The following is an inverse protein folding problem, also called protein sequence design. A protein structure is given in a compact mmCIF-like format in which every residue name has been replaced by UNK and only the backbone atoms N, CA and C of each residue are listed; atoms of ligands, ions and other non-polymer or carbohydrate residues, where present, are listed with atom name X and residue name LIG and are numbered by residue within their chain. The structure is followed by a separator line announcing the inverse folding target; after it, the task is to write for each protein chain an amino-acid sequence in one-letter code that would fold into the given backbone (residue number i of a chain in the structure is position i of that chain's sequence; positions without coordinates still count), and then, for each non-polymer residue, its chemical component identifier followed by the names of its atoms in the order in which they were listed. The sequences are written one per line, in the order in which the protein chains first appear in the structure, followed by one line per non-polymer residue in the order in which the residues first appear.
data_IF_316674518089
#
_entry.id   IF_316674518089
#
_cell.length_a   1.000
_cell.length_b   1.000
_cell.length_c   1.000
_cell.angle_alpha   90.00
_cell.angle_beta   90.00
_cell.angle_gamma   90.00
#
_symmetry.space_group_name_H-M   'P 1'
#
loop_
_entity.id
_entity.type
_entity.pdbx_description
1 polymer ?
#
# COMPACT_ATOMS: atom_id res chain seq x y z
N UNK A 1 15.98 -7.09 -16.13
CA UNK A 1 15.12 -6.27 -15.77
C UNK A 1 15.69 -5.46 -14.58
N UNK A 2 15.33 -4.42 -14.71
CA UNK A 2 15.59 -3.28 -13.65
C UNK A 2 15.43 -2.63 -12.76
N UNK A 3 15.52 -2.33 -11.25
CA UNK A 3 14.79 -1.63 -10.32
C UNK A 3 13.70 -0.94 -10.80
N UNK A 4 14.07 0.20 -11.65
CA UNK A 4 13.25 0.88 -12.02
C UNK A 4 11.90 0.53 -13.20
N UNK A 5 12.65 -0.24 -14.36
CA UNK A 5 11.66 -0.67 -14.89
C UNK A 5 10.61 -1.80 -14.03
N UNK A 6 10.87 -2.12 -13.06
CA UNK A 6 10.01 -2.92 -12.32
C UNK A 6 8.76 -1.87 -11.66
N UNK A 7 9.03 -0.52 -11.14
CA UNK A 7 8.45 0.23 -10.60
C UNK A 7 7.43 0.71 -11.19
N UNK A 8 8.49 1.38 -12.71
CA UNK A 8 7.50 2.01 -13.50
C UNK A 8 6.41 1.01 -14.46
N UNK A 9 6.93 -0.06 -14.41
CA UNK A 9 5.68 -1.08 -13.96
C UNK A 9 3.98 -1.22 -13.38
N UNK A 10 4.91 -1.24 -12.24
CA UNK A 10 3.97 -0.69 -11.32
C UNK A 10 2.76 0.63 -11.57
N UNK A 11 3.71 1.74 -11.33
CA UNK A 11 3.16 2.90 -11.62
C UNK A 11 2.27 2.66 -12.84
N UNK A 12 2.49 2.26 -14.15
CA UNK A 12 1.65 1.96 -15.28
C UNK A 12 0.24 1.29 -14.76
N UNK A 13 0.56 0.17 -14.21
CA UNK A 13 -0.57 -0.56 -14.00
C UNK A 13 -1.36 -0.10 -13.48
N UNK A 14 -0.81 0.96 -11.96
CA UNK A 14 -2.03 1.23 -10.64
C UNK A 14 -3.12 2.80 -11.67
N UNK A 15 -2.17 3.60 -12.53
CA UNK A 15 -2.21 4.19 -13.64
C UNK A 15 -4.05 3.73 -14.43
N UNK A 16 -3.62 2.96 -15.15
CA UNK A 16 -4.78 2.14 -15.46
C UNK A 16 -5.49 1.53 -14.98
N UNK A 17 -5.58 0.96 -13.31
CA UNK A 17 -6.63 0.88 -12.66
C UNK A 17 -7.52 2.22 -12.37
N UNK A 18 -6.62 3.24 -12.33
CA UNK A 18 -7.21 4.47 -11.95
C UNK A 18 -8.41 4.81 -13.13
N UNK A 19 -7.72 4.67 -14.11
CA UNK A 19 -8.45 5.61 -15.28
C UNK A 19 -9.63 4.99 -16.24
N UNK A 20 -9.76 3.42 -14.99
CA UNK A 20 -11.21 2.70 -15.34
C UNK A 20 -11.55 2.33 -14.04
N UNK A 21 -12.03 2.71 -13.33
CA UNK A 21 -11.96 2.70 -11.73
C UNK A 21 -13.75 1.44 -11.71
N UNK A 22 -13.27 0.72 -10.33
CA UNK A 22 -14.22 0.07 -9.82
C UNK A 22 -15.28 -0.16 -9.47
N UNK A 23 -15.67 1.66 -9.44
CA UNK A 23 -17.08 2.27 -9.23
C UNK A 23 -17.62 2.74 -10.23
N UNK A 24 -18.66 3.64 -10.02
CA UNK A 24 -19.34 4.59 -10.89
C UNK A 24 -19.20 6.08 -9.61
N UNK A 25 -18.85 7.34 -9.79
CA UNK A 25 -19.22 8.18 -8.76
C UNK A 25 -21.20 8.47 -8.52
N UNK A 26 -21.39 8.72 -8.22
CA UNK A 26 -22.93 9.06 -7.76
C UNK A 26 -23.02 10.37 -6.58
N UNK A 27 -23.92 11.48 -6.94
CA UNK A 27 -24.29 12.43 -5.86
C UNK A 27 -22.83 13.13 -5.56
N UNK A 28 -21.95 12.94 -6.04
CA UNK A 28 -20.21 13.48 -5.85
C UNK A 28 -20.01 15.05 -6.70
N UNK A 29 -19.54 16.10 -6.17
CA UNK A 29 -19.05 17.27 -6.16
C UNK A 29 -18.05 16.46 -7.45
N UNK A 30 -17.47 17.34 -8.67
CA UNK A 30 -16.68 16.78 -9.59
C UNK A 30 -15.25 17.62 -8.60
N UNK A 31 -15.53 18.56 -8.15
CA UNK A 31 -14.02 18.54 -7.27
C UNK A 31 -12.81 17.22 -6.32
N UNK A 32 -14.39 16.76 -5.56
CA UNK A 32 -14.17 15.51 -4.65
C UNK A 32 -13.66 14.39 -5.50
N UNK A 33 -14.21 14.68 -7.19
CA UNK A 33 -13.98 13.21 -7.89
C UNK A 33 -12.60 13.72 -8.19
N UNK A 34 -12.47 14.65 -8.47
CA UNK A 34 -11.19 15.04 -9.39
C UNK A 34 -10.01 14.82 -7.80
N UNK A 35 -10.04 15.35 -6.84
CA UNK A 35 -9.27 14.84 -6.03
C UNK A 35 -8.84 13.54 -5.77
N UNK A 36 -9.81 12.94 -5.39
CA UNK A 36 -10.06 10.97 -5.59
C UNK A 36 -9.07 10.45 -6.66
N UNK A 37 -9.67 11.16 -7.84
CA UNK A 37 -8.85 10.49 -8.93
C UNK A 37 -7.06 10.81 -8.85
N UNK A 38 -6.84 12.35 -8.95
CA UNK A 38 -6.09 12.55 -8.36
C UNK A 38 -4.73 11.50 -7.24
N UNK A 39 -5.39 11.19 -6.38
CA UNK A 39 -4.30 10.54 -5.06
C UNK A 39 -4.63 9.12 -5.59
N UNK A 40 -5.54 8.86 -6.38
CA UNK A 40 -4.52 7.12 -7.00
C UNK A 40 -3.42 7.13 -8.27
N UNK A 41 -3.38 8.15 -8.60
CA UNK A 41 -2.31 8.18 -9.68
C UNK A 41 -1.16 8.81 -8.95
N UNK A 42 -1.25 9.77 -7.73
CA UNK A 42 -0.19 10.48 -7.19
C UNK A 42 1.07 9.28 -6.56
N UNK A 43 2.32 9.53 -7.28
CA UNK A 43 3.45 8.91 -7.05
C UNK A 43 4.44 9.98 -6.31
N UNK A 44 4.90 9.64 -5.23
CA UNK A 44 5.86 10.72 -4.75
C UNK A 44 6.76 9.66 -3.54
N UNK A 45 8.33 10.04 -3.80
CA UNK A 45 9.07 8.99 -2.70
C UNK A 45 9.75 10.20 -2.07
N UNK A 46 11.19 9.46 -1.80
CA UNK A 46 12.28 10.59 -0.84
C UNK A 46 13.32 10.66 -1.74
N UNK A 47 14.02 11.95 -1.37
CA UNK A 47 15.09 11.66 -1.92
C UNK A 47 16.71 11.08 -1.89
N UNK A 48 17.38 11.00 -2.77
CA UNK A 48 18.63 10.15 -2.40
C UNK A 48 19.26 10.18 -1.23
N UNK A 49 19.38 11.16 -0.57
CA UNK A 49 20.16 11.48 0.21
C UNK A 49 19.50 11.19 1.36
N UNK A 50 18.04 11.53 1.66
CA UNK A 50 17.54 10.81 2.83
C UNK A 50 17.69 9.83 3.05
N UNK A 51 17.18 8.70 2.22
CA UNK A 51 17.54 6.99 1.68
C UNK A 51 19.14 6.77 2.43
N UNK A 52 20.02 7.84 1.70
CA UNK A 52 21.22 7.24 2.13
C UNK A 52 21.75 7.53 3.88
N UNK A 53 20.92 8.37 3.79
CA UNK A 53 21.24 8.87 5.63
C UNK A 53 20.45 7.69 6.27
N UNK A 54 19.34 7.03 6.10
CA UNK A 54 18.65 5.73 6.49
C UNK A 54 19.74 4.88 6.61
N UNK A 55 20.53 4.38 5.24
CA UNK A 55 21.24 3.09 5.26
C UNK A 55 22.58 3.64 6.10
N UNK A 56 22.79 4.38 5.83
CA UNK A 56 24.17 4.76 6.51
C UNK A 56 24.13 4.79 8.21
N UNK A 57 22.66 4.85 8.53
CA UNK A 57 22.41 4.71 10.50
C UNK A 57 21.94 2.85 10.20
N UNK A 58 21.45 2.43 9.36
CA UNK A 58 21.44 0.97 9.77
C UNK A 58 22.60 -0.41 9.24
N UNK A 59 23.67 0.51 8.87
CA UNK A 59 24.92 0.29 8.41
C UNK A 59 24.78 -0.72 7.25
N UNK A 60 24.32 -0.80 6.19
CA UNK A 60 23.76 -1.40 5.09
C UNK A 60 22.54 -0.84 4.56
N UNK A 61 23.01 -1.68 2.92
CA UNK A 61 22.20 -0.55 1.70
C UNK A 61 20.63 -1.57 1.52
N UNK A 62 19.76 -1.19 1.36
CA UNK A 62 18.09 -1.77 1.19
C UNK A 62 18.34 -2.88 -0.18
N UNK A 63 17.86 -3.62 -0.22
CA UNK A 63 17.36 -4.28 -1.90
C UNK A 63 17.50 -2.90 -3.00
N UNK A 64 17.38 -3.33 -3.84
CA UNK A 64 17.65 -2.27 -5.10
C UNK A 64 16.30 -2.21 -5.44
N UNK A 65 15.34 -2.80 -5.29
CA UNK A 65 13.77 -2.78 -5.86
C UNK A 65 13.08 -2.29 -4.94
N UNK A 66 13.53 -2.43 -3.63
CA UNK A 66 13.08 -2.09 -2.49
C UNK A 66 13.72 -0.30 -2.14
N UNK A 67 14.34 -0.17 -2.98
CA UNK A 67 15.17 0.85 -2.75
C UNK A 67 14.50 2.02 -3.84
N UNK A 68 14.12 1.48 -5.40
CA UNK A 68 13.59 2.05 -6.14
C UNK A 68 12.03 2.72 -5.92
N UNK A 69 11.45 1.57 -4.74
CA UNK A 69 9.96 1.67 -4.17
C UNK A 69 10.04 3.27 -3.55
N UNK A 70 11.19 3.59 -2.49
CA UNK A 70 11.66 4.66 -1.62
C UNK A 70 11.45 5.80 -2.07
N UNK A 71 12.36 5.25 -3.85
CA UNK A 71 12.65 6.89 -4.64
C UNK A 71 11.40 7.58 -4.90
N UNK A 72 10.53 6.35 -5.42
CA UNK A 72 9.41 6.70 -6.58
C UNK A 72 8.05 7.04 -5.98
N UNK A 73 7.82 6.07 -5.21
CA UNK A 73 6.79 5.82 -4.43
C UNK A 73 6.18 5.36 -2.83
N UNK A 74 7.68 5.76 -2.28
CA UNK A 74 7.59 5.95 -0.93
C UNK A 74 7.04 7.01 0.10
N UNK A 75 6.37 7.79 -0.06
CA UNK A 75 5.86 8.69 0.54
C UNK A 75 4.46 8.76 -0.18
N UNK A 76 4.05 8.38 -1.00
CA UNK A 76 3.00 8.27 -2.03
C UNK A 76 2.53 7.12 -2.76
N UNK A 77 2.47 6.35 -3.12
CA UNK A 77 2.29 5.03 -3.67
C UNK A 77 0.67 5.07 -4.69
N UNK A 78 0.28 6.21 -4.82
CA UNK A 78 -1.12 5.77 -5.35
C UNK A 78 -2.04 5.17 -4.34
N UNK A 79 -2.88 3.98 -4.98
CA UNK A 79 -3.56 3.59 -4.29
C UNK A 79 -3.24 1.94 -3.85
N UNK A 80 -1.82 1.94 -4.28
CA UNK A 80 -1.46 0.22 -3.47
C UNK A 80 -1.74 0.66 -2.08
N UNK A 81 -1.09 -0.80 -1.38
CA UNK A 81 -1.60 -1.32 -0.25
C UNK A 81 -2.84 -0.57 0.61
N UNK A 82 -4.31 0.18 -0.22
CA UNK A 82 -5.23 0.70 0.04
C UNK A 82 -5.75 -0.47 1.39
N UNK A 83 -6.17 0.40 2.58
CA UNK A 83 -6.30 -0.25 3.80
C UNK A 83 -5.32 -0.61 4.79
N UNK A 84 -4.15 -0.09 4.40
CA UNK A 84 -2.71 -0.34 5.70
C UNK A 84 -2.52 1.04 5.38
N UNK A 85 -1.99 1.17 6.76
CA UNK A 85 -0.86 2.47 6.66
C UNK A 85 0.86 2.02 6.87
N UNK A 86 1.02 2.89 5.35
CA UNK A 86 2.15 2.78 5.02
C UNK A 86 3.36 3.54 5.62
N UNK A 87 4.90 3.11 5.29
CA UNK A 87 5.53 3.85 5.90
C UNK A 87 7.10 4.59 4.65
N UNK A 88 6.75 5.76 4.44
CA UNK A 88 7.40 6.53 4.05
C UNK A 88 9.26 6.41 4.58
N UNK A 89 9.83 6.90 3.97
CA UNK A 89 11.11 7.06 4.55
C UNK A 89 11.02 8.14 6.18
N UNK A 90 10.60 9.30 5.64
CA UNK A 90 10.33 9.90 7.14
C UNK A 90 9.51 9.30 7.83
N UNK A 91 8.72 8.00 8.03
CA UNK A 91 7.34 7.69 8.98
C UNK A 91 8.15 6.84 9.54
N UNK A 92 9.89 6.05 9.25
CA UNK A 92 10.36 4.85 9.54
C UNK A 92 10.81 4.57 10.91
N UNK A 93 11.03 5.91 11.88
CA UNK A 93 11.34 5.99 13.24
C UNK A 93 10.11 5.73 14.23
N UNK A 94 9.30 6.13 13.25
CA UNK A 94 7.11 6.47 14.28
C UNK A 94 7.00 5.04 13.72
N UNK A 95 7.19 4.75 12.49
CA UNK A 95 6.83 2.93 12.37
C UNK A 95 7.47 2.00 13.42
N UNK A 96 8.65 2.19 13.37
CA UNK A 96 9.43 1.25 14.33
C UNK A 96 8.85 1.09 16.17
N UNK A 97 8.67 2.10 16.26
CA UNK A 97 7.73 3.09 17.73
C UNK A 97 6.60 2.00 17.93
N UNK A 98 5.86 2.65 16.78
CA UNK A 98 4.49 1.57 16.45
C UNK A 98 4.62 0.11 16.85
N UNK A 99 5.69 -0.53 15.48
CA UNK A 99 6.04 -1.96 16.04
C UNK A 99 6.14 -2.25 17.01
N UNK A 100 7.27 -1.69 17.82
CA UNK A 100 7.56 -2.14 19.37
C UNK A 100 6.31 -1.85 20.14
N UNK A 101 5.51 -0.96 19.89
CA UNK A 101 4.04 -0.40 21.46
C UNK A 101 3.60 -2.16 21.40
N UNK A 102 3.45 -2.57 19.43
CA UNK A 102 1.84 -3.58 19.10
C UNK A 102 2.93 -4.89 19.56
N UNK A 103 4.04 -5.12 19.76
CA UNK A 103 4.34 -6.41 20.05
C UNK A 103 4.49 -6.28 21.70
N UNK A 104 4.79 -5.04 22.51
CA UNK A 104 4.66 -5.31 24.12
C UNK A 104 3.43 -5.03 24.69
N UNK A 105 2.31 -4.65 23.65
CA UNK A 105 0.86 -4.67 23.90
C UNK A 105 0.67 -6.38 24.36
N UNK A 106 1.41 -7.39 23.66
CA UNK A 106 0.65 -8.49 23.51
C UNK A 106 2.02 -9.53 24.57
N UNK A 107 3.00 -8.71 24.88
CA UNK A 107 4.10 -9.24 25.61
C UNK A 107 4.81 -10.22 24.98
N UNK A 108 5.12 -10.01 24.02
CA UNK A 108 5.65 -10.78 23.20
C UNK A 108 7.51 -10.20 23.21
N UNK A 109 8.16 -11.40 23.30
CA UNK A 109 9.59 -11.31 23.50
C UNK A 109 10.50 -10.93 22.20
N UNK A 110 9.83 -10.40 20.95
CA UNK A 110 10.09 -10.28 19.92
C UNK A 110 10.92 -8.84 19.51
N UNK A 111 12.10 -8.61 19.09
CA UNK A 111 12.37 -8.00 18.71
C UNK A 111 12.72 -7.09 17.32
N UNK A 112 12.34 -5.72 16.51
CA UNK A 112 12.20 -5.92 15.05
C UNK A 112 14.26 -5.72 15.41
N UNK A 113 14.56 -6.56 14.18
CA UNK A 113 15.74 -6.30 13.61
C UNK A 113 16.77 -4.79 13.34
N UNK A 114 17.88 -4.51 14.08
CA UNK A 114 18.14 -2.91 13.37
C UNK A 114 17.91 -2.31 12.24
N UNK A 115 18.58 -3.32 11.16
CA UNK A 115 18.63 -3.02 9.80
C UNK A 115 16.99 -3.14 9.43
N UNK A 116 16.26 -3.24 9.65
CA UNK A 116 14.05 -3.53 9.32
C UNK A 116 13.75 -2.12 8.97
N UNK A 117 13.35 -2.02 8.36
CA UNK A 117 12.46 -1.04 7.64
C UNK A 117 10.92 -1.89 7.38
N UNK A 118 10.31 -0.96 8.47
CA UNK A 118 8.93 -1.70 8.31
C UNK A 118 8.05 -0.86 7.16
N UNK A 119 7.28 -1.42 6.25
CA UNK A 119 6.98 -1.46 4.39
C UNK A 119 5.08 -0.60 5.35
N UNK A 120 4.44 -1.60 5.82
CA UNK A 120 3.17 -1.68 5.97
C UNK A 120 2.89 -2.06 7.69
N UNK A 121 2.01 -1.31 8.24
CA UNK A 121 1.10 -1.60 9.36
C UNK A 121 0.04 -2.32 8.97
N UNK A 122 -0.70 -3.07 9.63
CA UNK A 122 -2.26 -3.15 9.20
C UNK A 122 -2.84 -3.33 10.61
N UNK A 123 -3.72 -2.28 11.01
CA UNK A 123 -5.15 -2.27 12.22
C UNK A 123 -4.62 -2.47 13.72
N UNK A 124 -3.18 -2.07 13.54
CA UNK A 124 -2.22 -2.19 15.12
C UNK A 124 -2.14 -3.55 15.64
N UNK A 125 -2.19 -4.73 14.81
CA UNK A 125 -2.27 -6.40 15.60
C UNK A 125 -0.82 -7.04 14.39
N UNK A 126 -0.43 -6.29 13.08
CA UNK A 126 0.45 -6.54 12.10
C UNK A 126 1.07 -6.12 11.84
N UNK A 127 2.23 -6.22 11.03
CA UNK A 127 3.39 -5.57 10.57
C UNK A 127 4.49 -6.16 9.38
N UNK A 128 4.24 -5.86 8.16
CA UNK A 128 5.31 -6.56 7.39
C UNK A 128 7.01 -4.60 7.25
N UNK A 129 8.04 -6.09 7.16
CA UNK A 129 9.38 -5.40 6.81
C UNK A 129 10.05 -5.49 5.86
N UNK A 130 11.18 -4.84 5.85
CA UNK A 130 11.83 -5.16 4.75
C UNK A 130 13.57 -5.14 5.54
N UNK A 131 14.27 -6.11 5.44
CA UNK A 131 15.96 -6.03 5.91
C UNK A 131 16.86 -4.89 4.91
N UNK A 132 17.55 -4.59 5.54
CA UNK A 132 18.31 -3.39 4.43
C UNK A 132 20.15 -4.81 4.49
N UNK A 133 19.68 -5.62 3.58
CA UNK A 133 20.72 -6.81 3.44
C UNK A 133 21.74 -7.03 1.93
N UNK A 134 21.38 -5.45 1.24
CA UNK A 134 21.56 -5.00 -0.10
C UNK A 134 21.03 -6.21 -1.27
N UNK A 135 21.76 -6.47 -2.10
CA UNK A 135 21.12 -7.56 -3.14
C UNK A 135 20.09 -6.62 -4.22
N UNK A 136 20.18 -7.51 -5.10
CA UNK A 136 18.85 -6.73 -6.06
C UNK A 136 17.37 -6.82 -5.39
N UNK A 137 16.75 -7.57 -5.18
CA UNK A 137 15.31 -8.00 -4.54
C UNK A 137 16.09 -8.74 -2.63
N UNK A 138 15.15 -8.76 -1.86
CA UNK A 138 14.89 -8.82 -0.80
C UNK A 138 13.41 -9.65 -0.22
N UNK A 139 13.65 -10.54 0.57
CA UNK A 139 12.32 -10.90 1.05
C UNK A 139 11.89 -9.82 2.03
N UNK A 140 9.88 -10.24 2.22
CA UNK A 140 9.35 -9.62 2.98
C UNK A 140 8.77 -10.00 4.63
N UNK A 141 9.58 -10.19 5.21
CA UNK A 141 8.81 -10.49 6.55
C UNK A 141 7.74 -10.18 7.37
N UNK A 142 6.85 -10.91 7.67
CA UNK A 142 5.54 -10.14 9.14
C UNK A 142 5.87 -10.81 10.54
N UNK A 143 5.43 -10.04 10.79
CA UNK A 143 4.99 -10.10 12.16
C UNK A 143 3.63 -10.06 12.61
N UNK A 144 3.15 -10.84 13.28
CA UNK A 144 1.81 -10.49 13.77
C UNK A 144 1.35 -11.14 15.07
N UNK A 145 0.18 -10.68 16.04
CA UNK A 145 0.08 -10.94 17.06
C UNK A 145 -0.21 -12.25 17.54
N UNK A 146 -0.66 -13.26 16.64
CA UNK A 146 -1.37 -14.37 16.26
C UNK A 146 0.26 -15.45 16.74
N UNK A 147 1.27 -14.53 16.35
CA UNK A 147 2.80 -15.97 16.35
C UNK A 147 3.53 -14.77 17.22
N UNK A 148 3.53 -14.22 18.64
CA UNK A 148 4.14 -13.09 19.43
C UNK A 148 5.44 -13.35 19.26
N UNK A 149 6.58 -14.57 19.27
CA UNK A 149 7.52 -14.81 19.41
C UNK A 149 8.36 -15.13 17.72
N UNK A 150 7.51 -15.26 16.65
CA UNK A 150 8.60 -15.22 15.23
C UNK A 150 7.71 -14.50 14.30
N UNK A 151 8.68 -14.19 13.25
CA UNK A 151 8.03 -13.70 12.00
C UNK A 151 8.34 -14.53 10.97
N UNK A 152 6.86 -14.26 10.03
CA UNK A 152 7.37 -15.39 8.80
C UNK A 152 8.22 -14.55 7.87
N UNK A 153 8.39 -15.50 6.80
CA UNK A 153 8.65 -14.55 5.43
C UNK A 153 7.46 -14.98 4.54
N UNK A 154 6.74 -13.74 3.89
CA UNK A 154 5.61 -13.74 3.49
C UNK A 154 5.76 -13.63 2.13
N UNK A 155 7.07 -12.82 1.68
CA UNK A 155 7.18 -13.04 0.35
C UNK A 155 8.30 -13.26 -0.05
N UNK A 156 9.27 -13.95 -1.00
CA UNK A 156 10.66 -14.80 -1.17
C UNK A 156 11.36 -13.33 -2.11
N UNK A 157 10.36 -12.10 -2.13
CA UNK A 157 10.98 -11.14 -3.19
C UNK A 157 10.00 -10.26 -2.88
N UNK A 158 10.51 -8.94 -2.71
CA UNK A 158 9.38 -7.98 -2.41
C UNK A 158 8.93 -7.02 -4.06
N UNK A 159 9.66 -7.37 -4.91
CA UNK A 159 8.99 -7.36 -6.27
C UNK A 159 7.83 -8.62 -6.11
N UNK A 160 7.45 -9.68 -5.61
CA UNK A 160 6.18 -10.28 -5.72
C UNK A 160 5.61 -9.99 -4.63
N UNK A 161 5.88 -9.17 -3.59
CA UNK A 161 4.94 -9.38 -2.44
C UNK A 161 4.08 -8.05 -3.15
N UNK A 162 4.45 -6.70 -3.99
CA UNK A 162 4.15 -6.10 -4.54
C UNK A 162 3.39 -6.48 -5.64
N UNK A 163 3.24 -7.36 -6.20
CA UNK A 163 2.85 -8.16 -7.22
C UNK A 163 1.41 -8.74 -6.46
N UNK A 164 1.35 -9.25 -5.39
CA UNK A 164 0.67 -9.66 -4.88
C UNK A 164 -0.86 -8.73 -4.56
N UNK A 165 0.27 -7.98 -3.99
CA UNK A 165 -1.39 -6.76 -3.51
C UNK A 165 -2.17 -6.15 -4.71
N UNK A 166 -0.81 -5.54 -5.72
CA UNK A 166 -1.50 -4.82 -7.08
C UNK A 166 -2.30 -6.51 -8.00
N UNK A 167 -2.65 -7.76 -7.70
CA UNK A 167 -2.79 -8.77 -8.06
C UNK A 167 -4.65 -9.00 -7.37
N UNK A 168 -4.37 -8.57 -5.95
CA UNK A 168 -5.50 -8.76 -5.49
C UNK A 168 -6.28 -7.23 -5.18
N UNK A 169 -5.45 -6.02 -5.35
CA UNK A 169 -6.37 -5.05 -6.17
C UNK A 169 -7.58 -5.27 -7.75
N UNK A 170 -6.45 -5.70 -8.14
CA UNK A 170 -6.78 -6.32 -9.71
C UNK A 170 -8.43 -7.19 -9.70
N UNK A 171 -8.55 -8.05 -8.87
CA UNK A 171 -9.40 -8.97 -8.83
C UNK A 171 -10.56 -8.24 -7.73
N UNK A 172 -10.55 -7.40 -6.75
CA UNK A 172 -11.44 -6.55 -6.03
C UNK A 172 -12.19 -5.90 -6.91
N UNK A 173 -11.34 -5.23 -7.58
CA UNK A 173 -11.80 -4.35 -8.82
C UNK A 173 -12.62 -4.45 -9.62
N UNK A 174 -12.11 -5.56 -10.48
CA UNK A 174 -13.24 -6.45 -11.25
C UNK A 174 -13.98 -7.20 -10.34
N UNK A 175 -14.20 -7.65 -9.52
CA UNK A 175 -15.50 -7.77 -8.49
C UNK A 175 -16.64 -6.59 -8.26
N UNK A 176 -15.96 -5.80 -7.65
CA UNK A 176 -17.10 -4.52 -7.55
C UNK A 176 -17.40 -4.37 -8.82
N UNK A 177 -16.70 -3.70 -10.01
CA UNK A 177 -17.56 -3.60 -11.12
C UNK A 177 -18.50 -4.74 -11.75
N UNK A 178 -18.35 -6.19 -11.78
CA UNK A 178 -19.66 -7.20 -11.61
C UNK A 178 -20.38 -6.94 -10.51
N UNK A 179 -20.67 -5.95 -9.54
CA UNK A 179 -21.62 -6.04 -8.40
C UNK A 179 -22.11 -4.35 -9.13
N UNK A 180 -21.26 -3.62 -10.40
CA UNK A 180 -21.63 -2.21 -10.53
C UNK A 180 -21.82 -1.49 -9.13
N UNK A 181 -20.33 -1.57 -7.88
CA UNK A 181 -20.47 -0.47 -7.45
C UNK A 181 -20.38 0.88 -7.75
N UNK A 182 -20.94 1.88 -6.65
CA UNK A 182 -21.42 3.11 -6.63
C UNK A 182 -20.53 3.40 -5.41
N UNK A 183 -20.23 5.19 -5.69
CA UNK A 183 -19.30 5.65 -4.94
C UNK A 183 -19.50 6.50 -4.33
N UNK A 184 -20.12 7.47 -3.55
CA UNK A 184 -20.46 8.88 -3.32
C UNK A 184 -19.11 9.43 -2.28
N UNK A 185 -18.53 10.32 -2.09
CA UNK A 185 -17.85 11.28 -1.66
C UNK A 185 -18.34 12.37 -0.68
N UNK A 186 -18.11 12.53 0.07
CA UNK A 186 -18.89 14.13 0.77
C UNK A 186 -17.67 15.03 1.00
N UNK A 187 -18.38 16.45 1.33
CA UNK A 187 -17.57 17.65 1.00
C UNK A 187 -16.52 17.64 2.74
N UNK A 188 -17.26 17.09 3.61
CA UNK A 188 -16.92 16.93 5.14
C UNK A 188 -15.83 16.14 5.54
N UNK A 189 -15.47 14.70 4.41
CA UNK A 189 -15.01 13.93 4.43
C UNK A 189 -15.35 12.50 4.18
N UNK A 190 -14.56 11.31 3.87
CA UNK A 190 -15.05 9.90 3.95
C UNK A 190 -15.49 9.66 2.36
N UNK A 191 -16.73 9.04 2.54
CA UNK A 191 -17.32 8.51 1.45
C UNK A 191 -18.13 7.27 1.39
N UNK A 192 -19.29 6.65 0.85
CA UNK A 192 -19.96 5.62 1.14
C UNK A 192 -19.89 4.99 -0.62
N UNK A 193 -19.91 3.57 0.14
CA UNK A 193 -20.64 2.47 -1.05
C UNK A 193 -21.17 1.79 -1.40
N UNK A 194 -21.87 1.79 -2.31
CA UNK A 194 -22.99 1.31 -2.40
C UNK A 194 -23.09 0.05 -3.72
N UNK A 195 -23.23 -1.65 -3.08
CA UNK A 195 -23.06 -2.35 -3.77
C UNK A 195 -24.47 -2.98 -3.94
N UNK A 196 -25.87 -2.85 -5.21
CA UNK A 196 -27.14 -2.81 -5.08
C UNK A 196 -26.78 -4.74 -5.32
N UNK A 197 -27.99 -4.89 -5.17
CA UNK A 197 -28.37 -6.24 -5.13
C UNK A 197 -28.32 -6.69 -6.91
N UNK A 198 -27.71 -7.87 -6.95
CA UNK A 198 -27.89 -8.66 -8.51
C UNK A 198 -29.73 -8.53 -8.82
N UNK A 199 -30.56 -8.51 -8.10
CA UNK A 199 -32.17 -8.50 -8.55
C UNK A 199 -32.84 -7.25 -8.19
N UNK A 200 -32.12 -6.04 -7.72
CA UNK A 200 -32.86 -4.82 -7.60
C UNK A 200 -32.77 -4.00 -9.08
N UNK A 201 -34.22 -4.08 -9.74
CA UNK A 201 -34.36 -3.26 -10.89
C UNK A 201 -33.38 -1.79 -10.83
N UNK A 202 -33.47 -1.40 -9.53
CA UNK A 202 -33.28 -0.09 -9.47
C UNK A 202 -31.43 -0.19 -9.48
N UNK A 203 -30.95 0.31 -10.72
CA UNK A 203 -29.69 1.04 -11.10
C UNK A 203 -29.70 2.40 -10.99
N UNK A 204 -29.21 2.98 -9.95
CA UNK A 204 -29.15 4.31 -9.90
C UNK A 204 -28.94 5.16 -11.45
N UNK A 205 -28.55 4.50 -12.45
CA UNK A 205 -28.14 4.64 -13.82
C UNK A 205 -28.94 4.19 -14.82
N UNK A 206 -29.69 3.59 -14.65
CA UNK A 206 -30.73 2.59 -15.74
C UNK A 206 -32.21 3.86 -15.85
N UNK A 207 -32.12 4.95 -15.40
CA UNK A 207 -32.85 6.19 -15.76
C UNK A 207 -32.29 7.02 -16.51
N UNK A 208 -31.13 7.12 -16.75
CA UNK A 208 -30.61 8.55 -17.21
C UNK A 208 -29.80 8.59 -18.72
N UNK A 209 -30.01 7.87 -19.51
CA UNK A 209 -29.54 8.12 -21.15
C UNK A 209 -30.61 8.92 -21.66
#
# INVERSE_FOLDING_TARGET
MTAEAIVAEWKSRLVALADNPEYVFVDTPQALTDDHRARLITFCGCHVEELEAVEARVGSQFPAVFRQYLLDMGEACGDLFRGSERAGIRGFDRFREDAREIVDDVRGSWTLPPDAAIVLTHQGYTFDYVRAIGGFDGPVMRWSDGKPHEDTQIAAIFAGYVDAHRRLMERNHRSARERRAYLTLHPDGGGQWVYPARSSGDHPLDSGR
#
